data_IF_496837214678
#
_entry.id   IF_496837214678
#
_cell.length_a   1.000
_cell.length_b   1.000
_cell.length_c   1.000
_cell.angle_alpha   90.00
_cell.angle_beta   90.00
_cell.angle_gamma   90.00
#
_symmetry.space_group_name_H-M   'P 1'
#
loop_
_entity.id
_entity.type
_entity.pdbx_description
1 polymer ?
#
# COMPACT_ATOMS: atom_id res chain seq x y z
N UNK A 1 10.12 12.07 11.17
CA UNK A 1 8.97 12.00 11.93
C UNK A 1 8.49 10.82 11.80
N UNK A 2 8.60 10.03 13.21
CA UNK A 2 8.33 8.52 13.88
C UNK A 2 6.96 8.28 13.22
N UNK A 3 7.07 6.81 13.12
CA UNK A 3 5.48 5.96 12.46
C UNK A 3 5.64 4.58 13.44
N UNK A 4 4.23 4.33 13.51
CA UNK A 4 3.83 3.21 14.15
C UNK A 4 2.83 2.15 13.39
N UNK A 5 3.13 0.50 13.20
CA UNK A 5 2.10 0.38 13.04
C UNK A 5 0.72 -0.34 13.90
N UNK A 6 -0.21 0.05 13.80
CA UNK A 6 -0.97 -0.08 14.86
C UNK A 6 -2.26 -0.93 14.41
N UNK A 7 -2.75 -1.58 15.35
CA UNK A 7 -3.79 -2.64 15.21
C UNK A 7 -5.40 -1.78 16.08
N UNK A 8 -5.95 -1.64 15.62
CA UNK A 8 -7.87 -1.53 16.34
C UNK A 8 -7.80 -2.25 17.80
N UNK A 9 -7.92 -2.45 18.65
CA UNK A 9 -8.84 -3.15 19.97
C UNK A 9 -9.18 -2.45 20.22
N UNK A 10 -10.57 -3.28 20.52
CA UNK A 10 -11.82 -2.60 21.26
C UNK A 10 -11.46 -0.76 20.67
N UNK A 11 -11.06 0.09 22.38
CA UNK A 11 -11.41 1.18 21.88
C UNK A 11 -9.72 2.25 21.91
N UNK A 12 -8.97 1.10 21.82
CA UNK A 12 -7.41 1.31 21.72
C UNK A 12 -6.32 0.87 20.60
N UNK A 13 -5.60 1.75 20.48
CA UNK A 13 -4.49 1.45 18.95
C UNK A 13 -3.12 0.35 19.86
N UNK A 14 -2.93 -0.70 19.51
CA UNK A 14 -1.92 -1.60 19.67
C UNK A 14 -0.86 -1.50 19.16
N UNK A 15 0.12 -1.48 19.50
CA UNK A 15 1.53 -1.08 18.46
C UNK A 15 2.13 -2.44 18.62
N UNK A 16 2.65 -2.38 17.06
CA UNK A 16 3.14 -3.91 16.27
C UNK A 16 4.43 -3.57 16.48
N UNK A 17 5.38 -4.23 17.31
CA UNK A 17 6.70 -4.30 17.45
C UNK A 17 7.77 -4.77 15.97
N UNK A 18 7.25 -4.43 14.37
CA UNK A 18 7.50 -5.13 13.78
C UNK A 18 9.36 -5.63 13.72
N UNK A 19 9.91 -5.02 14.51
CA UNK A 19 11.74 -5.32 14.92
C UNK A 19 11.86 -6.56 15.18
N UNK A 20 10.51 -7.36 15.68
CA UNK A 20 10.24 -8.66 15.68
C UNK A 20 10.50 -9.81 15.03
N UNK A 21 10.40 -9.12 13.16
CA UNK A 21 10.01 -9.92 12.26
C UNK A 21 11.97 -10.10 11.62
N UNK A 22 12.31 -11.18 10.98
CA UNK A 22 12.88 -11.34 10.41
C UNK A 22 13.04 -10.45 9.19
N UNK A 23 12.72 -9.89 8.19
CA UNK A 23 12.29 -9.09 7.05
C UNK A 23 12.77 -7.90 7.69
N UNK A 24 12.66 -7.25 9.33
CA UNK A 24 12.62 -5.91 9.30
C UNK A 24 13.90 -5.44 9.07
N UNK A 25 14.58 -4.55 8.93
CA UNK A 25 15.82 -3.77 9.39
C UNK A 25 16.17 -2.19 9.64
N UNK A 26 16.71 -2.13 10.69
CA UNK A 26 16.24 -1.11 11.55
C UNK A 26 17.46 -0.29 10.83
N UNK A 27 17.08 1.00 10.33
CA UNK A 27 18.05 2.31 9.77
C UNK A 27 17.88 3.41 10.54
N UNK A 28 16.44 3.92 11.41
CA UNK A 28 16.09 4.85 11.91
C UNK A 28 17.18 4.95 13.11
N UNK A 29 16.91 6.39 13.89
CA UNK A 29 17.64 6.37 15.08
C UNK A 29 16.49 6.50 16.71
N UNK A 30 14.95 5.98 15.36
CA UNK A 30 13.31 5.97 16.36
C UNK A 30 13.71 5.27 17.37
N UNK A 31 12.96 5.68 18.70
CA UNK A 31 13.09 4.39 20.54
C UNK A 31 11.28 4.12 20.33
N UNK A 32 11.69 2.73 21.16
CA UNK A 32 9.90 2.57 21.78
C UNK A 32 8.52 2.34 20.58
N UNK A 33 9.13 1.44 19.87
CA UNK A 33 8.46 0.94 18.52
C UNK A 33 7.91 1.88 17.07
N UNK A 34 8.80 3.15 17.27
CA UNK A 34 9.01 3.90 16.08
C UNK A 34 9.69 3.81 14.92
N UNK A 35 9.26 3.69 14.28
CA UNK A 35 10.26 3.47 12.89
C UNK A 35 10.01 4.86 11.91
N UNK A 36 10.97 4.74 10.71
CA UNK A 36 10.31 5.95 9.47
C UNK A 36 9.35 4.58 8.71
N UNK A 37 8.71 5.57 7.89
CA UNK A 37 7.87 4.91 6.73
C UNK A 37 8.53 4.57 5.96
N UNK A 38 10.10 4.41 5.73
CA UNK A 38 10.63 3.86 4.44
C UNK A 38 11.01 2.33 5.36
N UNK A 39 11.79 2.29 6.28
CA UNK A 39 11.40 0.72 7.28
C UNK A 39 10.29 0.35 7.26
N UNK A 40 9.13 0.56 7.14
CA UNK A 40 7.85 -0.07 6.82
C UNK A 40 7.47 -0.11 6.21
N UNK A 41 7.69 0.31 4.60
CA UNK A 41 7.86 -0.22 3.62
C UNK A 41 8.52 -1.08 2.94
N UNK A 42 9.85 -0.97 3.30
CA UNK A 42 10.78 -1.79 3.23
C UNK A 42 10.88 -3.09 3.49
N UNK A 43 9.80 -3.34 4.54
CA UNK A 43 9.59 -4.49 5.51
C UNK A 43 8.14 -5.34 5.06
N UNK A 44 7.25 -4.49 4.58
CA UNK A 44 6.05 -5.16 4.29
C UNK A 44 6.14 -5.42 2.72
N UNK A 45 6.95 -4.73 1.80
CA UNK A 45 7.39 -5.10 0.89
C UNK A 45 8.05 -6.73 0.56
N UNK A 46 8.35 -6.75 1.53
CA UNK A 46 9.29 -8.54 1.28
C UNK A 46 8.38 -9.61 1.23
N UNK A 47 6.80 -9.31 1.53
CA UNK A 47 5.59 -10.16 1.63
C UNK A 47 4.85 -9.42 0.32
N UNK A 48 4.21 -10.78 -0.32
CA UNK A 48 3.32 -10.64 -1.68
C UNK A 48 1.88 -9.90 -0.90
N UNK A 49 1.51 -9.76 -0.36
CA UNK A 49 0.42 -9.16 0.06
C UNK A 49 -0.09 -9.35 1.77
N UNK A 50 -0.98 -8.96 2.10
CA UNK A 50 -1.55 -8.82 3.35
C UNK A 50 -1.43 -10.28 3.84
N UNK A 51 -1.93 -11.07 3.48
CA UNK A 51 -2.51 -12.51 4.29
C UNK A 51 -0.81 -12.93 4.60
N UNK A 52 0.28 -13.07 3.93
CA UNK A 52 1.77 -13.37 4.58
C UNK A 52 2.04 -12.27 5.31
N UNK A 53 1.99 -10.94 5.39
CA UNK A 53 2.61 -10.39 6.04
C UNK A 53 1.35 -10.63 7.35
N UNK A 54 0.14 -10.82 7.76
CA UNK A 54 -0.64 -11.05 8.80
C UNK A 54 -0.07 -13.15 9.57
N UNK A 55 0.34 -13.45 8.74
CA UNK A 55 0.86 -14.90 8.90
C UNK A 55 2.20 -14.81 9.83
N UNK A 56 3.20 -14.08 9.21
CA UNK A 56 3.74 -13.25 9.50
C UNK A 56 4.09 -12.64 11.09
N UNK A 57 3.60 -12.30 11.07
CA UNK A 57 2.72 -11.42 12.58
C UNK A 57 2.34 -12.31 13.92
N UNK A 58 1.83 -12.92 13.33
CA UNK A 58 1.02 -14.17 14.08
C UNK A 58 1.83 -14.81 14.18
N UNK A 59 2.88 -15.52 13.51
CA UNK A 59 4.11 -16.24 13.89
C UNK A 59 5.18 -15.94 14.76
N UNK A 60 5.31 -14.49 14.75
CA UNK A 60 6.04 -13.90 15.27
C UNK A 60 5.34 -13.15 16.75
N UNK A 61 3.87 -13.69 17.38
CA UNK A 61 3.15 -13.90 18.46
C UNK A 61 3.12 -11.89 18.39
N UNK A 62 3.20 -11.11 17.38
CA UNK A 62 2.79 -9.72 17.08
C UNK A 62 1.62 -9.56 17.11
N UNK A 63 0.19 -10.27 17.04
CA UNK A 63 -1.00 -10.66 16.93
C UNK A 63 -1.83 -11.65 17.50
N UNK A 64 -3.23 -12.09 17.47
CA UNK A 64 -3.58 -12.83 17.92
C UNK A 64 -4.32 -13.51 16.23
N UNK A 65 -4.97 -14.50 16.84
CA UNK A 65 -5.91 -15.23 15.85
C UNK A 65 -7.12 -14.13 15.85
N UNK A 66 -8.00 -13.82 16.31
CA UNK A 66 -8.85 -12.87 16.31
C UNK A 66 -8.29 -11.68 15.66
N UNK A 67 -7.32 -11.10 15.61
CA UNK A 67 -7.06 -9.99 14.97
C UNK A 67 -6.40 -10.09 13.73
N UNK A 68 -6.63 -11.17 12.95
CA UNK A 68 -6.47 -11.76 11.77
C UNK A 68 -6.76 -10.78 10.30
N UNK A 69 -8.14 -10.85 10.75
CA UNK A 69 -9.56 -9.91 10.11
C UNK A 69 -9.19 -8.52 10.32
N UNK A 70 -8.45 -8.00 11.13
CA UNK A 70 -8.62 -6.95 12.19
C UNK A 70 -7.69 -5.52 10.79
N UNK A 71 -7.99 -4.32 10.82
CA UNK A 71 -6.98 -3.54 9.73
C UNK A 71 -6.04 -3.07 10.57
N UNK A 72 -4.74 -3.67 10.31
CA UNK A 72 -3.34 -3.03 10.55
C UNK A 72 -3.18 -1.38 9.62
N UNK A 73 -2.87 -0.44 10.48
CA UNK A 73 -2.92 1.16 9.88
C UNK A 73 -1.43 1.71 10.32
N UNK A 74 -1.19 2.61 9.45
CA UNK A 74 -0.08 3.20 9.74
C UNK A 74 -0.21 4.14 10.67
N UNK A 75 0.42 4.91 11.98
CA UNK A 75 0.08 6.41 12.58
C UNK A 75 1.19 6.89 12.69
N UNK A 76 1.39 8.06 13.30
CA UNK A 76 1.99 9.18 13.40
C UNK A 76 2.05 9.82 14.25
N UNK A 77 2.67 9.77 15.63
CA UNK A 77 2.27 10.74 16.47
C UNK A 77 2.20 12.22 15.89
N UNK A 78 0.96 13.48 16.04
CA UNK A 78 1.13 14.35 16.25
C UNK A 78 0.58 14.77 17.44
N UNK A 79 1.25 16.01 18.44
CA UNK A 79 1.01 16.31 19.62
C UNK A 79 1.10 14.78 20.39
N UNK A 80 0.04 14.86 21.30
CA UNK A 80 -0.25 13.74 22.11
C UNK A 80 -1.21 12.85 21.21
N UNK A 81 -1.87 13.11 19.86
CA UNK A 81 -2.43 12.10 19.56
C UNK A 81 -1.74 10.97 18.37
N UNK A 82 -2.20 9.96 17.80
CA UNK A 82 -2.08 9.05 16.98
C UNK A 82 -2.92 9.34 15.66
N UNK A 83 -1.94 10.48 14.84
CA UNK A 83 -3.05 10.39 13.72
C UNK A 83 -2.49 9.18 12.20
N UNK A 84 -3.84 8.78 11.78
CA UNK A 84 -3.73 7.57 10.71
C UNK A 84 -3.11 8.21 9.33
N UNK A 85 -1.54 7.47 9.04
CA UNK A 85 -1.48 7.79 7.59
C UNK A 85 -2.35 7.68 6.54
N UNK A 86 -2.58 8.42 5.67
CA UNK A 86 -3.78 8.69 4.54
C UNK A 86 -3.77 7.08 4.03
N UNK A 87 -2.83 6.77 3.35
CA UNK A 87 -2.24 5.43 2.60
C UNK A 87 -1.55 4.07 3.85
N UNK A 88 -1.69 2.93 3.47
CA UNK A 88 -2.03 1.55 3.82
C UNK A 88 -0.25 1.54 3.74
N UNK A 89 -0.33 0.51 3.67
CA UNK A 89 0.84 -0.64 3.87
C UNK A 89 1.02 -0.92 3.10
N UNK A 90 2.61 -0.91 2.40
CA UNK A 90 2.90 -1.25 0.77
C UNK A 90 3.25 -2.68 0.54
N UNK A 91 2.76 -3.68 -0.39
CA UNK A 91 3.07 -4.77 -0.42
C UNK A 91 4.23 -5.33 -1.50
N UNK A 92 4.20 -6.12 -2.17
CA UNK A 92 5.25 -6.22 -3.24
C UNK A 92 4.91 -6.04 -4.57
N UNK A 93 4.19 -6.27 -4.68
CA UNK A 93 2.93 -5.51 -6.19
C UNK A 93 2.96 -3.82 -5.70
N UNK A 94 3.75 -3.70 -5.15
CA UNK A 94 3.18 -1.88 -4.87
C UNK A 94 4.59 -1.43 -5.29
N UNK A 95 6.25 -2.52 -5.27
CA UNK A 95 7.33 -2.16 -4.62
C UNK A 95 7.81 -1.31 -6.38
N UNK A 96 6.74 -1.48 -7.99
CA UNK A 96 7.32 -0.86 -8.83
C UNK A 96 6.61 0.66 -8.46
N UNK A 97 6.02 0.89 -7.48
CA UNK A 97 5.52 2.66 -7.80
C UNK A 97 6.19 3.43 -6.43
N UNK A 98 7.03 2.65 -5.60
CA UNK A 98 7.94 2.72 -4.37
C UNK A 98 9.14 3.06 -5.08
N UNK A 99 9.38 2.99 -6.23
CA UNK A 99 10.85 3.90 -7.13
C UNK A 99 10.45 5.30 -7.50
N UNK A 100 11.70 5.87 -6.80
CA UNK A 100 11.46 7.21 -7.12
C UNK A 100 11.58 7.63 -8.84
N UNK A 101 12.38 7.45 -9.60
CA UNK A 101 12.36 7.48 -10.72
C UNK A 101 11.56 6.72 -11.40
N UNK A 102 10.96 5.59 -11.28
CA UNK A 102 10.08 5.13 -11.73
C UNK A 102 8.59 5.27 -11.22
N UNK A 103 8.60 6.52 -10.27
CA UNK A 103 6.81 6.53 -10.03
C UNK A 103 6.99 8.09 -10.95
N UNK A 104 7.95 8.46 -11.26
CA UNK A 104 7.76 9.77 -12.43
C UNK A 104 7.23 9.48 -13.70
N UNK A 105 7.94 8.36 -14.20
CA UNK A 105 7.85 7.57 -15.50
C UNK A 105 6.04 7.35 -15.42
N UNK A 106 5.46 6.80 -14.30
CA UNK A 106 3.96 5.92 -13.81
C UNK A 106 3.62 7.16 -13.99
N UNK A 107 3.71 8.27 -13.65
CA UNK A 107 3.12 9.42 -13.31
C UNK A 107 2.55 10.41 -14.61
N UNK A 108 3.70 10.47 -15.35
CA UNK A 108 3.75 10.90 -16.94
C UNK A 108 2.59 9.82 -17.58
N UNK A 109 2.61 8.96 -17.71
CA UNK A 109 2.04 8.05 -18.67
C UNK A 109 0.16 8.27 -18.10
N UNK A 110 -0.06 8.35 -17.21
CA UNK A 110 -1.41 9.02 -17.24
C UNK A 110 -1.55 9.86 -17.67
N UNK A 111 -1.23 11.13 -18.34
CA UNK A 111 -1.14 12.22 -18.92
C UNK A 111 -2.78 12.28 -19.98
N UNK A 112 -3.00 11.45 -20.56
CA UNK A 112 -4.25 10.79 -21.10
C UNK A 112 -5.30 10.18 -20.46
N UNK A 113 -5.28 10.11 -19.01
CA UNK A 113 -6.44 9.74 -18.54
C UNK A 113 -6.85 10.74 -17.66
N UNK A 114 -7.98 11.25 -17.99
CA UNK A 114 -8.85 12.37 -17.83
C UNK A 114 -9.43 12.02 -16.11
N UNK A 115 -10.17 10.88 -16.07
CA UNK A 115 -10.18 10.22 -14.45
C UNK A 115 -9.14 10.48 -13.60
N UNK A 116 -7.97 9.95 -13.79
CA UNK A 116 -7.01 10.04 -13.29
C UNK A 116 -6.62 11.23 -12.72
N UNK A 117 -6.02 12.52 -13.54
CA UNK A 117 -5.94 13.69 -13.28
C UNK A 117 -6.58 14.35 -12.83
N UNK A 118 -8.53 14.35 -12.97
CA UNK A 118 -9.31 14.82 -12.04
C UNK A 118 -9.35 14.18 -10.59
N UNK A 119 -9.10 13.44 -10.21
CA UNK A 119 -8.92 12.59 -8.92
C UNK A 119 -7.47 13.17 -8.38
N UNK A 120 -6.33 13.21 -9.18
CA UNK A 120 -5.01 13.74 -8.81
C UNK A 120 -5.51 15.59 -8.57
N UNK A 121 -6.10 16.32 -9.19
CA UNK A 121 -6.14 17.77 -8.64
C UNK A 121 -7.35 17.73 -7.74
N UNK A 122 -8.52 16.94 -7.48
CA UNK A 122 -9.40 16.74 -6.60
C UNK A 122 -8.25 16.55 -5.20
N UNK A 123 -7.64 15.40 -5.82
CA UNK A 123 -7.06 15.03 -4.18
C UNK A 123 -5.66 16.25 -3.57
N UNK A 124 -4.89 16.87 -4.59
CA UNK A 124 -4.10 17.95 -4.27
C UNK A 124 -4.71 19.55 -4.01
N UNK A 125 -6.07 19.60 -4.22
CA UNK A 125 -6.95 20.91 -4.35
C UNK A 125 -6.37 22.14 -3.52
N UNK A 126 -5.47 21.34 -1.97
CA UNK A 126 -5.57 22.56 -0.99
C UNK A 126 -3.59 22.38 -0.65
N UNK A 127 -3.11 21.28 -1.58
CA UNK A 127 -1.65 21.60 -1.43
C UNK A 127 -1.25 22.86 -1.52
N UNK A 128 -0.14 23.20 -0.50
CA UNK A 128 0.34 24.56 -0.59
C UNK A 128 0.88 24.57 -1.72
N UNK A 129 2.51 23.49 -1.81
CA UNK A 129 3.34 23.67 -2.50
C UNK A 129 3.63 23.19 -4.15
N UNK A 130 2.26 22.82 -4.41
CA UNK A 130 2.08 22.16 -5.90
C UNK A 130 0.65 22.88 -6.55
N UNK A 131 -0.04 24.26 -5.30
CA UNK A 131 -1.10 24.98 -6.23
C UNK A 131 -0.78 25.17 -7.90
N UNK A 132 0.60 25.73 -7.82
CA UNK A 132 0.51 26.51 -9.41
C UNK A 132 0.46 25.01 -10.16
N UNK A 133 0.96 24.18 -10.13
CA UNK A 133 1.07 22.83 -11.00
C UNK A 133 -0.28 22.28 -10.71
N UNK A 134 -0.99 22.50 -10.07
CA UNK A 134 -2.53 22.13 -10.40
C UNK A 134 -3.06 22.87 -11.23
N UNK A 135 -3.28 24.40 -11.28
CA UNK A 135 -3.28 25.56 -11.87
C UNK A 135 -3.12 24.84 -13.55
N UNK A 136 -1.83 24.99 -13.71
CA UNK A 136 -1.41 24.46 -14.85
C UNK A 136 -1.55 23.19 -15.39
N UNK A 137 -1.91 21.91 -14.60
CA UNK A 137 -2.24 21.01 -15.00
C UNK A 137 -4.03 20.98 -15.53
N UNK A 138 -4.84 21.74 -14.62
CA UNK A 138 -6.19 22.11 -15.02
C UNK A 138 -6.27 22.73 -16.62
N UNK A 139 -5.35 23.72 -16.46
CA UNK A 139 -5.70 24.57 -17.64
C UNK A 139 -5.05 23.80 -19.02
N UNK A 140 -4.14 23.59 -19.01
CA UNK A 140 -3.37 21.97 -19.91
C UNK A 140 -4.51 21.03 -20.34
N UNK A 141 -5.26 20.49 -19.52
CA UNK A 141 -5.80 19.98 -19.71
C UNK A 141 -7.29 20.48 -20.30
N UNK A 142 -7.56 21.55 -20.15
CA UNK A 142 -8.93 22.77 -20.71
C UNK A 142 -8.28 22.81 -22.67
N UNK A 143 -7.48 23.20 -22.43
CA UNK A 143 -6.71 23.78 -23.78
C UNK A 143 -6.57 22.44 -24.54
N UNK A 144 -6.10 21.36 -24.06
CA UNK A 144 -5.68 19.71 -24.83
C UNK A 144 -4.22 19.91 -25.02
N UNK A 145 -3.47 20.54 -24.13
CA UNK A 145 -2.43 21.20 -24.49
C UNK A 145 -1.16 19.66 -23.82
N UNK A 146 -0.79 18.88 -24.79
CA UNK A 146 -0.49 17.70 -24.15
C UNK A 146 1.15 18.13 -23.67
N UNK A 147 1.84 18.94 -24.37
CA UNK A 147 3.35 19.43 -23.70
C UNK A 147 3.39 19.94 -22.66
N UNK A 148 2.60 21.29 -22.18
CA UNK A 148 1.86 21.60 -21.13
C UNK A 148 1.57 21.18 -20.37
N UNK A 149 0.91 19.81 -20.44
CA UNK A 149 0.14 18.62 -19.31
C UNK A 149 1.39 18.00 -18.71
N UNK A 150 2.63 17.62 -19.88
CA UNK A 150 3.53 16.85 -19.60
C UNK A 150 4.84 17.44 -18.55
N UNK A 151 5.06 19.00 -18.87
CA UNK A 151 5.92 19.52 -18.17
C UNK A 151 5.07 20.05 -16.72
N UNK A 152 4.18 20.26 -16.60
CA UNK A 152 3.43 20.59 -15.20
C UNK A 152 3.28 18.80 -14.43
N UNK A 153 3.34 18.18 -15.12
CA UNK A 153 2.80 16.81 -14.13
C UNK A 153 4.85 16.54 -13.27
N UNK A 154 5.21 16.89 -14.89
CA UNK A 154 6.94 16.97 -14.08
C UNK A 154 7.52 17.73 -12.73
N UNK A 155 7.14 18.68 -13.03
CA UNK A 155 7.19 19.55 -12.20
C UNK A 155 6.47 19.67 -10.48
N UNK A 156 5.23 19.31 -11.04
CA UNK A 156 4.05 18.77 -9.86
C UNK A 156 4.91 17.67 -8.73
N UNK A 157 5.50 16.38 -10.05
CA UNK A 157 6.14 15.32 -9.32
C UNK A 157 7.74 15.86 -8.36
N UNK A 158 8.70 16.66 -9.07
CA UNK A 158 9.07 17.00 -8.15
C UNK A 158 9.21 17.85 -7.17
N UNK A 159 8.11 18.67 -7.31
CA UNK A 159 8.11 19.79 -6.21
C UNK A 159 7.25 18.89 -4.66
N UNK A 160 6.74 17.39 -5.19
CA UNK A 160 5.56 16.87 -3.99
C UNK A 160 6.64 15.86 -3.33
N UNK A 161 7.59 15.26 -4.28
CA UNK A 161 8.30 14.25 -3.28
C UNK A 161 9.31 14.67 -3.38
N UNK A 162 10.00 15.86 -2.98
CA UNK A 162 11.18 16.52 -2.82
C UNK A 162 11.21 17.48 -1.78
N UNK A 163 11.94 18.08 -0.55
CA UNK A 163 12.37 19.06 -0.66
C UNK A 163 13.82 19.42 -0.18
N UNK A 164 13.90 20.99 -0.17
CA UNK A 164 15.27 21.50 0.08
C UNK A 164 15.54 21.75 1.43
N UNK A 165 16.81 21.06 1.89
CA UNK A 165 16.92 21.36 3.10
C UNK A 165 17.93 22.72 3.00
N UNK A 166 17.53 23.42 3.86
CA UNK A 166 17.65 24.49 4.12
C UNK A 166 19.01 25.22 4.70
N UNK A 167 19.28 24.04 5.34
CA UNK A 167 20.78 24.36 6.32
C UNK A 167 22.05 23.34 5.21
N UNK A 168 22.20 22.76 4.61
CA UNK A 168 23.00 21.64 3.60
C UNK A 168 22.84 22.84 2.18
N UNK A 169 21.82 22.85 1.84
CA UNK A 169 21.21 23.34 0.34
C UNK A 169 20.63 22.09 -0.40
N UNK A 170 21.29 21.18 0.18
CA UNK A 170 20.98 20.02 -0.44
C UNK A 170 19.48 19.58 -1.08
N UNK A 171 18.91 19.17 -2.02
CA UNK A 171 17.27 18.26 -2.16
C UNK A 171 17.82 16.79 -1.90
N UNK A 172 16.49 16.58 -0.74
CA UNK A 172 16.18 15.67 -0.22
C UNK A 172 14.48 15.04 -0.87
N UNK A 173 15.02 13.95 -0.70
CA UNK A 173 13.29 13.11 -0.59
C UNK A 173 12.46 13.63 0.31
N UNK A 174 11.21 14.02 0.25
CA UNK A 174 10.00 13.71 1.38
C UNK A 174 9.49 12.56 1.43
N UNK A 175 9.87 11.81 1.88
CA UNK A 175 9.42 9.69 1.56
C UNK A 175 7.92 9.65 2.07
N UNK A 176 7.65 10.52 2.80
CA UNK A 176 6.01 10.84 3.50
C UNK A 176 4.95 11.15 1.98
N UNK A 177 5.58 12.35 1.48
CA UNK A 177 5.12 12.63 0.01
C UNK A 177 4.97 11.69 -0.82
N UNK A 178 6.12 10.85 -1.38
CA UNK A 178 6.61 10.29 -2.31
C UNK A 178 5.78 9.28 -1.91
N UNK A 179 5.53 8.54 -0.80
CA UNK A 179 5.07 7.35 -0.30
C UNK A 179 3.23 7.23 -0.54
N UNK A 180 2.45 8.73 -0.41
CA UNK A 180 1.45 9.00 -0.33
C UNK A 180 1.04 9.54 -1.70
N UNK A 181 1.87 9.66 -2.75
CA UNK A 181 1.89 9.62 -4.17
C UNK A 181 2.03 8.48 -4.84
N UNK A 182 2.96 7.62 -4.28
CA UNK A 182 2.99 6.33 -4.84
C UNK A 182 1.98 5.32 -4.65
N UNK A 183 0.92 5.58 -3.09
CA UNK A 183 0.05 4.64 -2.69
C UNK A 183 -1.28 5.37 -3.41
N UNK A 184 -1.34 6.54 -3.68
CA UNK A 184 -2.23 7.09 -4.52
C UNK A 184 -2.87 6.56 -5.80
N UNK A 185 -1.60 6.34 -6.43
CA UNK A 185 -1.64 6.22 -8.16
C UNK A 185 -1.52 4.41 -8.27
N UNK A 186 -1.06 3.63 -7.38
CA UNK A 186 -0.99 1.88 -7.32
C UNK A 186 -2.60 1.32 -6.90
N UNK A 187 -3.42 2.33 -5.97
CA UNK A 187 -4.44 1.96 -5.78
C UNK A 187 -5.64 2.07 -6.89
N UNK A 188 -5.58 3.94 -7.50
CA UNK A 188 -6.13 4.12 -8.79
C UNK A 188 -6.12 2.87 -9.60
N UNK A 189 -4.90 2.10 -9.99
CA UNK A 189 -4.47 1.62 -11.22
C UNK A 189 -4.97 -0.32 -10.50
N UNK A 190 -4.65 -0.08 -9.71
CA UNK A 190 -5.65 -1.66 -8.90
C UNK A 190 -7.01 -1.15 -9.12
N UNK A 191 -7.69 -0.03 -8.84
CA UNK A 191 -9.20 -0.03 -8.85
C UNK A 191 -9.43 -0.36 -10.23
N UNK A 192 -9.02 0.52 -11.22
CA UNK A 192 -9.09 -0.01 -12.40
C UNK A 192 -9.09 -0.73 -13.15
N UNK A 193 -8.65 -2.37 -12.61
CA UNK A 193 -8.27 -3.50 -13.05
C UNK A 193 -9.47 -4.18 -12.43
N UNK A 194 -9.80 -3.57 -11.16
CA UNK A 194 -10.92 -4.58 -10.45
C UNK A 194 -12.01 -4.19 -11.67
N UNK A 195 -12.67 -3.30 -11.86
CA UNK A 195 -12.87 -2.61 -12.70
C UNK A 195 -13.41 -3.29 -14.12
N UNK A 196 -12.59 -3.43 -14.69
CA UNK A 196 -11.80 -3.88 -16.04
C UNK A 196 -12.42 -5.74 -15.59
N UNK A 197 -12.22 -6.34 -14.64
CA UNK A 197 -12.49 -7.85 -14.15
C UNK A 197 -13.79 -7.69 -13.95
N UNK A 198 -14.62 -7.01 -13.75
CA UNK A 198 -16.18 -6.46 -13.01
C UNK A 198 -16.45 -6.80 -11.93
N UNK A 199 -15.21 -6.69 -10.80
CA UNK A 199 -15.01 -6.69 -9.43
C UNK A 199 -15.79 -5.61 -8.86
N UNK A 200 -16.85 -5.68 -8.13
CA UNK A 200 -17.23 -4.45 -7.24
C UNK A 200 -16.60 -4.50 -6.20
N UNK A 201 -16.93 -3.64 -5.35
CA UNK A 201 -16.28 -3.10 -4.08
C UNK A 201 -16.55 -4.34 -3.17
N UNK A 202 -17.66 -4.80 -3.06
CA UNK A 202 -18.40 -5.77 -1.91
C UNK A 202 -18.13 -6.97 -2.34
N UNK A 203 -17.44 -7.53 -3.52
CA UNK A 203 -17.16 -8.44 -3.96
C UNK A 203 -15.70 -8.61 -3.36
N UNK A 204 -14.90 -7.32 -3.99
CA UNK A 204 -13.57 -7.65 -3.01
C UNK A 204 -13.39 -7.71 -1.36
N UNK A 205 -14.26 -7.09 -0.61
CA UNK A 205 -14.72 -6.90 0.83
C UNK A 205 -14.94 -8.53 0.99
N UNK A 206 -15.76 -9.10 0.65
CA UNK A 206 -16.17 -10.62 0.80
C UNK A 206 -14.87 -11.63 0.41
N UNK A 207 -13.96 -11.33 -0.58
CA UNK A 207 -12.81 -12.27 -0.97
C UNK A 207 -11.95 -11.91 0.16
N UNK A 208 -11.54 -10.29 0.66
CA UNK A 208 -10.76 -10.17 1.65
C UNK A 208 -10.86 -10.73 3.17
N UNK A 209 -12.04 -11.10 3.09
CA UNK A 209 -13.03 -11.57 4.52
C UNK A 209 -12.39 -13.01 4.40
N UNK A 210 -13.06 -13.50 3.47
CA UNK A 210 -13.01 -15.17 3.09
C UNK A 210 -11.03 -15.47 3.05
N UNK A 211 -10.74 -14.78 2.39
CA UNK A 211 -8.88 -15.14 2.49
C UNK A 211 -8.30 -15.18 4.12
N UNK A 212 -9.01 -14.11 4.84
CA UNK A 212 -8.65 -14.42 6.59
C UNK A 212 -9.33 -15.25 7.42
N UNK A 213 -10.62 -15.60 6.88
CA UNK A 213 -10.80 -16.73 7.24
C UNK A 213 -10.12 -17.86 7.07
N UNK A 214 -9.99 -18.23 5.87
CA UNK A 214 -9.18 -19.18 5.30
C UNK A 214 -7.00 -19.60 6.55
N UNK A 215 -7.10 -18.48 6.87
CA UNK A 215 -5.52 -17.73 7.26
C UNK A 215 -6.42 -18.33 8.51
N UNK A 216 -7.03 -17.63 9.35
CA UNK A 216 -7.18 -18.21 10.02
C UNK A 216 -7.57 -19.88 10.64
N UNK A 217 -8.01 -20.12 9.79
CA UNK A 217 -8.36 -22.30 9.84
C UNK A 217 -7.17 -22.74 9.60
N UNK A 218 -6.33 -22.23 8.71
CA UNK A 218 -5.04 -22.90 8.75
C UNK A 218 -4.32 -22.54 9.75
N UNK A 219 -4.33 -21.46 10.37
CA UNK A 219 -2.82 -21.43 11.52
C UNK A 219 -3.76 -21.80 12.83
N UNK A 220 -4.96 -22.17 12.87
CA UNK A 220 -5.55 -22.88 13.83
C UNK A 220 -5.37 -24.53 13.47
N UNK A 221 -4.82 -24.94 12.54
CA UNK A 221 -4.52 -26.38 12.47
C UNK A 221 -6.50 -27.00 12.15
N UNK A 222 -7.19 -25.96 11.51
CA UNK A 222 -8.30 -26.52 11.16
C UNK A 222 -8.80 -27.37 9.95
N UNK A 223 -7.58 -26.87 8.91
CA UNK A 223 -7.32 -27.56 7.44
C UNK A 223 -6.53 -29.07 7.43
N UNK A 224 -7.53 -29.64 6.84
CA UNK A 224 -6.90 -31.18 6.50
C UNK A 224 -5.29 -30.79 5.70
N UNK A 225 -4.35 -31.31 6.29
CA UNK A 225 -2.80 -31.64 6.10
C UNK A 225 -3.15 -32.21 4.47
N UNK A 226 -2.34 -31.47 3.47
CA UNK A 226 -2.45 -32.98 2.37
C UNK A 226 -1.97 -33.88 2.34
N UNK A 227 -2.22 -34.84 2.70
CA UNK A 227 -1.93 -36.42 2.35
C UNK A 227 -0.99 -36.72 1.44
N UNK A 228 0.36 -36.49 1.88
CA UNK A 228 1.23 -36.42 0.44
C UNK A 228 1.15 -38.06 0.62
N UNK A 229 0.39 -38.19 -0.36
CA UNK A 229 -0.18 -39.70 -0.63
C UNK A 229 1.45 -40.10 -1.98
N UNK A 230 1.77 -41.40 -1.49
CA UNK A 230 3.16 -41.98 -2.02
C UNK A 230 2.39 -42.61 -3.03
N UNK A 231 1.32 -42.75 -3.62
CA UNK A 231 1.30 -43.59 -4.57
C UNK A 231 0.76 -43.03 -6.21
N UNK A 232 0.80 -43.87 -7.05
CA UNK A 232 0.57 -43.29 -8.52
C UNK A 232 -0.94 -43.29 -8.96
N UNK A 233 -1.16 -41.58 -9.31
CA UNK A 233 -2.51 -41.41 -9.40
C UNK A 233 -3.07 -42.55 -10.78
N UNK A 234 -4.23 -43.19 -10.61
CA UNK A 234 -4.98 -43.78 -11.64
C UNK A 234 -5.90 -42.75 -11.87
N UNK A 235 -5.89 -42.12 -13.34
CA UNK A 235 -6.48 -41.40 -13.99
C UNK A 235 -7.99 -41.67 -13.63
N UNK A 236 -9.17 -40.91 -13.03
CA UNK A 236 -10.74 -41.26 -13.21
C UNK A 236 -11.21 -39.99 -13.50
N UNK A 237 -11.94 -39.58 -14.45
CA UNK A 237 -12.89 -38.16 -14.45
C UNK A 237 -13.66 -38.00 -13.38
N UNK A 238 -13.96 -37.22 -12.82
CA UNK A 238 -15.06 -37.07 -12.37
C UNK A 238 -14.80 -35.29 -11.98
N UNK A 239 -15.98 -34.83 -12.79
CA UNK A 239 -16.52 -33.12 -12.83
C UNK A 239 -16.01 -32.95 -11.40
N UNK A 240 -15.88 -31.69 -11.33
CA UNK A 240 -15.98 -30.83 -9.70
C UNK A 240 -15.83 -29.38 -10.62
N UNK A 241 -16.95 -28.95 -10.03
CA UNK A 241 -17.52 -27.97 -10.18
C UNK A 241 -16.74 -26.29 -9.65
N UNK A 242 -16.40 -25.39 -10.99
CA UNK A 242 -14.63 -24.66 -10.77
C UNK A 242 -15.83 -23.39 -9.59
N UNK A 243 -14.97 -23.58 -8.32
CA UNK A 243 -15.46 -22.55 -7.41
C UNK A 243 -13.58 -22.17 -7.12
N UNK A 244 -12.95 -22.14 -8.13
CA UNK A 244 -11.64 -21.28 -7.97
C UNK A 244 -11.18 -20.07 -7.25
N UNK A 245 -11.11 -20.54 -6.07
CA UNK A 245 -11.06 -19.26 -5.25
C UNK A 245 -8.96 -18.85 -5.85
N UNK A 246 -9.36 -18.22 -6.71
CA UNK A 246 -7.74 -17.16 -7.26
C UNK A 246 -6.99 -16.85 -6.04
N UNK A 247 -6.41 -17.35 -5.79
CA UNK A 247 -5.01 -16.43 -4.92
C UNK A 247 -3.96 -16.21 -5.98
N UNK A 248 -4.28 -15.41 -7.34
CA UNK A 248 -3.15 -14.75 -7.84
C UNK A 248 -3.28 -13.18 -7.45
#
# INVERSE_FOLDING_TARGET
MAYYLTIKRKNDYQLLDISKLEEFTKNSRYKNGGFSLEEIDNCTMKFYNEYFFKEALYKAGLISLEDIARDITIRCKNKEELTKVRYGLAYQDSKNYLDVYGLKFILLSKQKDKNFLEKLLSYYRNSYINNINISKIKYAMNMQDDELLNVALGDFYMREVTKLDTKTGEVKINYKLFHDLAMFIYNYDKNIMREKCGITTEEAKIERELTFEYLKKSLNGSLPVPEVSSEPKKKTKTKVLEGQISIF
#
